data_IF_345142552922
#
_entry.id   IF_345142552922
#
_cell.length_a   1.000
_cell.length_b   1.000
_cell.length_c   1.000
_cell.angle_alpha   90.00
_cell.angle_beta   90.00
_cell.angle_gamma   90.00
#
_symmetry.space_group_name_H-M   'P 1'
#
loop_
_entity.id
_entity.type
_entity.pdbx_description
1 polymer ?
#
# COMPACT_ATOMS: atom_id res chain seq x y z
N UNK A 1 -1.65 10.95 -1.91
CA UNK A 1 -0.34 10.12 -1.29
C UNK A 1 1.01 10.62 -2.40
N UNK A 2 1.93 11.43 -2.51
CA UNK A 2 2.53 12.48 -3.46
C UNK A 2 3.79 11.22 -3.82
N UNK A 3 4.21 10.39 -3.10
CA UNK A 3 5.45 9.27 -3.58
C UNK A 3 4.45 8.24 -4.06
N UNK A 4 3.53 7.83 -4.23
CA UNK A 4 2.72 6.62 -4.54
C UNK A 4 2.45 6.87 -5.67
N UNK A 5 1.93 8.35 -6.02
CA UNK A 5 2.02 8.82 -7.33
C UNK A 5 3.27 9.09 -8.16
N UNK A 6 4.43 9.37 -7.50
CA UNK A 6 5.58 9.62 -7.94
C UNK A 6 6.23 7.74 -8.62
N UNK A 7 6.04 6.90 -8.39
CA UNK A 7 6.22 5.62 -7.71
C UNK A 7 5.47 4.52 -9.33
N UNK A 8 3.75 4.84 -9.41
CA UNK A 8 3.26 4.19 -10.04
C UNK A 8 2.53 5.31 -11.25
N UNK A 9 2.44 6.37 -11.20
CA UNK A 9 1.94 7.60 -12.01
C UNK A 9 0.52 7.61 -11.67
N UNK A 10 0.05 6.75 -11.08
CA UNK A 10 -1.65 6.68 -10.37
C UNK A 10 -2.23 7.20 -9.19
N UNK A 11 -2.99 7.93 -9.22
CA UNK A 11 -3.65 8.49 -8.14
C UNK A 11 -3.70 7.27 -6.79
N UNK A 12 -3.82 7.53 -5.82
CA UNK A 12 -4.31 6.27 -4.97
C UNK A 12 -5.56 6.06 -4.90
N UNK A 13 -6.50 6.90 -5.53
CA UNK A 13 -7.73 6.27 -5.85
C UNK A 13 -7.61 5.18 -6.97
N UNK A 14 -7.28 5.04 -7.45
CA UNK A 14 -6.87 4.03 -8.57
C UNK A 14 -6.06 2.36 -7.89
N UNK A 15 -5.91 2.41 -6.84
CA UNK A 15 -5.27 1.15 -6.13
C UNK A 15 -6.42 -0.17 -6.87
N UNK A 16 -6.43 -0.66 -7.68
CA UNK A 16 -6.42 -1.60 -8.33
C UNK A 16 -5.41 -2.83 -7.91
N UNK A 17 -5.36 -4.11 -7.07
CA UNK A 17 -5.42 -5.23 -6.84
C UNK A 17 -3.50 -5.52 -5.83
N UNK A 18 -3.52 -6.07 -5.30
CA UNK A 18 -2.22 -6.36 -4.46
C UNK A 18 -0.83 -5.52 -4.31
N UNK A 19 -0.29 -5.35 -5.90
CA UNK A 19 0.91 -4.91 -5.76
C UNK A 19 0.54 -3.40 -5.45
N UNK A 20 -0.34 -2.53 -6.05
CA UNK A 20 -0.74 -1.58 -5.94
C UNK A 20 -1.00 -0.97 -4.58
N UNK A 21 -1.51 -1.95 -4.06
CA UNK A 21 -1.67 -2.31 -2.05
C UNK A 21 -0.53 -2.07 -1.37
N UNK A 22 0.55 -3.21 -2.21
CA UNK A 22 1.98 -2.86 -1.18
C UNK A 22 2.35 -1.47 -1.38
N UNK A 23 2.73 -0.97 -3.10
CA UNK A 23 3.66 0.40 -2.81
C UNK A 23 2.52 1.18 -2.07
N UNK A 24 1.37 0.90 -1.83
CA UNK A 24 0.87 2.23 -1.00
C UNK A 24 1.23 1.83 0.49
N UNK A 25 1.11 0.67 0.70
CA UNK A 25 1.59 0.53 2.41
C UNK A 25 2.98 0.97 2.31
N UNK A 26 4.14 0.80 1.77
CA UNK A 26 5.64 0.87 1.43
C UNK A 26 5.48 2.48 1.77
N UNK A 27 4.66 3.10 1.16
CA UNK A 27 4.93 4.68 0.78
C UNK A 27 4.26 5.35 2.36
N UNK A 28 3.36 4.68 2.97
CA UNK A 28 2.68 4.82 4.40
C UNK A 28 4.13 5.08 5.00
N UNK A 29 4.81 3.37 5.66
CA UNK A 29 5.70 3.32 6.16
C UNK A 29 7.19 4.05 5.89
N UNK A 30 7.47 4.42 4.82
CA UNK A 30 8.33 5.51 4.50
C UNK A 30 8.52 6.90 4.75
N UNK A 31 6.58 7.50 4.68
CA UNK A 31 6.13 8.90 4.87
C UNK A 31 6.23 8.92 6.65
N UNK A 32 5.96 7.88 7.14
CA UNK A 32 5.59 7.44 8.85
C UNK A 32 7.73 8.07 9.34
N UNK A 33 8.33 6.90 8.55
CA UNK A 33 9.49 6.78 9.37
C UNK A 33 10.34 8.45 8.80
N UNK A 34 10.20 8.66 7.76
CA UNK A 34 10.65 10.11 7.06
C UNK A 34 9.94 10.93 8.19
N UNK A 35 8.90 10.70 8.51
CA UNK A 35 8.24 11.98 9.91
C UNK A 35 8.93 12.21 11.41
N UNK A 36 9.17 10.81 11.69
CA UNK A 36 9.98 10.50 12.91
C UNK A 36 11.58 10.17 13.05
N UNK A 37 11.76 11.25 12.02
CA UNK A 37 13.56 10.94 11.34
C UNK A 37 14.44 9.84 11.32
N UNK A 38 13.85 8.40 11.38
CA UNK A 38 14.06 7.08 10.76
C UNK A 38 14.41 7.00 8.86
N UNK A 39 15.62 6.59 9.50
CA UNK A 39 16.28 5.93 8.18
C UNK A 39 15.63 4.82 7.21
N UNK A 40 14.35 4.84 6.23
CA UNK A 40 13.48 3.75 6.00
C UNK A 40 14.69 3.24 5.08
N UNK A 41 15.36 2.29 4.83
CA UNK A 41 16.38 1.69 4.10
C UNK A 41 16.07 0.35 3.29
N UNK A 42 14.74 0.44 3.38
CA UNK A 42 13.62 -0.88 2.48
C UNK A 42 13.09 0.14 1.31
N UNK A 43 13.82 -0.66 0.26
CA UNK A 43 13.28 -0.09 -1.04
C UNK A 43 12.32 -1.09 -1.45
N UNK A 44 11.22 -0.20 -2.70
CA UNK A 44 10.19 -0.72 -2.54
C UNK A 44 10.15 -2.31 -3.34
N UNK A 45 11.12 -2.41 -4.11
CA UNK A 45 11.41 -4.14 -4.38
C UNK A 45 11.47 -4.79 -3.38
N UNK A 46 12.55 -4.47 -2.30
CA UNK A 46 12.87 -5.41 -1.44
C UNK A 46 11.47 -5.28 -0.45
N UNK A 47 10.94 -4.74 -0.22
CA UNK A 47 9.67 -4.54 0.88
C UNK A 47 8.65 -5.63 0.08
N UNK A 48 8.35 -5.91 -1.51
CA UNK A 48 7.39 -6.84 -1.98
C UNK A 48 8.39 -8.13 -1.67
N UNK A 49 9.80 -8.49 -2.23
CA UNK A 49 9.73 -9.65 -2.14
C UNK A 49 9.74 -10.06 -0.52
N UNK A 50 9.96 -9.25 0.39
CA UNK A 50 9.21 -9.57 1.40
C UNK A 50 8.24 -9.88 2.12
N UNK A 51 6.97 -9.22 1.08
CA UNK A 51 6.03 -9.51 1.26
C UNK A 51 5.35 -10.78 0.77
N UNK A 52 4.41 -11.55 1.68
CA UNK A 52 3.95 -12.56 1.32
C UNK A 52 2.60 -12.39 0.20
N UNK A 53 2.86 -12.08 -0.95
CA UNK A 53 1.78 -12.52 -2.18
C UNK A 53 0.20 -12.66 -1.61
N UNK A 54 0.01 -13.84 -0.90
CA UNK A 54 -1.21 -14.39 -0.22
C UNK A 54 -1.56 -13.40 1.01
N UNK A 55 -0.36 -13.25 1.70
CA UNK A 55 -1.16 -12.01 2.70
C UNK A 55 -1.34 -10.81 2.32
N UNK A 56 -1.14 -10.42 1.05
CA UNK A 56 -1.09 -8.89 0.40
C UNK A 56 -2.38 -9.24 -0.09
N UNK A 57 -2.87 -10.46 -0.81
CA UNK A 57 -4.28 -10.30 -0.90
C UNK A 57 -5.56 -10.43 -0.60
N UNK A 58 -4.91 -10.80 0.76
CA UNK A 58 -5.80 -10.97 1.61
C UNK A 58 -6.10 -9.65 2.41
N UNK A 59 -5.32 -9.03 2.38
CA UNK A 59 -5.19 -7.62 3.11
C UNK A 59 -6.32 -6.80 1.43
N UNK A 60 -5.75 -7.24 0.42
CA UNK A 60 -6.34 -6.02 -0.74
C UNK A 60 -8.19 -6.34 -0.42
N UNK A 61 -8.65 -8.25 -0.38
CA UNK A 61 -10.03 -8.35 0.14
C UNK A 61 -10.63 -7.43 1.03
N UNK A 62 -9.68 -7.70 2.03
CA UNK A 62 -10.06 -6.95 3.46
C UNK A 62 -10.04 -5.21 3.58
N UNK A 63 -9.38 -4.34 2.87
CA UNK A 63 -10.11 -3.54 2.36
C UNK A 63 -10.63 -2.57 1.34
N UNK A 64 -10.74 -3.87 0.33
CA UNK A 64 -11.88 -3.35 -0.21
C UNK A 64 -13.26 -3.36 0.04
N UNK A 65 -14.05 -2.11 -0.01
CA UNK A 65 -15.82 -2.02 0.94
C UNK A 65 -16.33 -2.81 0.13
N UNK A 66 -16.66 -4.09 0.91
CA UNK A 66 -17.91 -4.59 0.38
C UNK A 66 -19.04 -3.57 0.46
N UNK A 67 -19.37 -3.55 -0.26
CA UNK A 67 -20.55 -2.56 -0.19
C UNK A 67 -22.11 -3.14 0.14
N UNK A 68 -21.90 -4.42 1.47
CA UNK A 68 -22.81 -4.81 1.80
C UNK A 68 -22.89 -4.65 3.38
N UNK A 69 -22.65 -3.26 4.09
CA UNK A 69 -24.03 -3.47 4.95
C UNK A 69 -25.09 -2.07 4.69
N UNK A 70 -26.01 -3.16 4.09
CA UNK A 70 -27.15 -2.65 4.54
C UNK A 70 -27.64 -2.37 5.55
N UNK A 71 -27.43 -0.69 5.72
CA UNK A 71 -28.64 -0.58 6.78
C UNK A 71 -30.04 -0.09 7.16
N UNK A 72 -30.43 -1.48 7.32
CA UNK A 72 -31.91 -1.54 7.34
C UNK A 72 -32.69 -0.32 7.53
#
# INVERSE_FOLDING_TARGET
MRRYKRETGKDADSIVGASDLAVFIWCCCVSTCNADGIEFGVSLDDFCDRLDMSAAEAFSKAITPDEKKTIK
#
